data_IF_754731857581
#
_entry.id   IF_754731857581
#
_cell.length_a   1.000
_cell.length_b   1.000
_cell.length_c   1.000
_cell.angle_alpha   90.00
_cell.angle_beta   90.00
_cell.angle_gamma   90.00
#
_symmetry.space_group_name_H-M   'P 1'
#
loop_
_entity.id
_entity.type
_entity.pdbx_description
1 polymer ?
#
# COMPACT_ATOMS: atom_id res chain seq x y z
N UNK A 1 2.02 -6.25 -4.03
CA UNK A 1 1.11 -5.10 -3.57
C UNK A 1 1.05 -3.93 -4.31
N UNK A 2 1.93 -3.30 -3.65
CA UNK A 2 2.29 -1.46 -3.30
C UNK A 2 2.35 -1.46 -5.35
N UNK A 3 2.68 -2.42 -5.63
CA UNK A 3 3.37 -1.95 -7.26
C UNK A 3 1.59 -2.36 -8.14
N UNK A 4 1.21 -3.39 -7.36
CA UNK A 4 0.05 -3.48 -7.92
C UNK A 4 -0.69 -2.29 -7.54
N UNK A 5 -1.28 -1.92 -6.88
CA UNK A 5 -1.83 -0.21 -6.33
C UNK A 5 -1.70 0.71 -7.33
N UNK A 6 -0.44 0.48 -7.45
CA UNK A 6 0.08 1.88 -8.77
C UNK A 6 -0.29 1.79 -9.91
N UNK A 7 -0.13 0.33 -10.69
CA UNK A 7 -0.64 0.14 -11.28
C UNK A 7 -2.03 -0.26 -11.75
N UNK A 8 -3.02 -0.14 -10.52
CA UNK A 8 -4.89 -0.26 -10.63
C UNK A 8 -5.04 1.41 -10.92
N UNK A 9 -4.13 2.24 -10.04
CA UNK A 9 -4.16 3.49 -10.03
C UNK A 9 -3.67 4.21 -11.45
N UNK A 10 -2.99 4.18 -12.05
CA UNK A 10 -2.32 3.93 -13.32
C UNK A 10 -3.33 3.66 -14.38
N UNK A 11 -4.08 2.41 -14.46
CA UNK A 11 -5.49 1.95 -15.04
C UNK A 11 -6.81 3.04 -15.00
N UNK A 12 -6.96 3.60 -13.86
CA UNK A 12 -8.16 4.06 -13.63
C UNK A 12 -8.06 5.71 -13.91
N UNK A 13 -6.68 5.93 -14.31
CA UNK A 13 -5.99 7.55 -14.84
C UNK A 13 -6.68 7.54 -16.05
N UNK A 14 -6.72 6.34 -16.89
CA UNK A 14 -7.32 6.80 -18.31
C UNK A 14 -8.23 7.47 -18.49
N UNK A 15 -9.09 7.23 -17.15
CA UNK A 15 -10.59 7.64 -17.80
C UNK A 15 -10.19 9.50 -17.57
N UNK A 16 -8.96 10.26 -17.25
CA UNK A 16 -8.51 11.75 -17.64
C UNK A 16 -8.62 11.76 -18.75
N UNK A 17 -8.66 12.41 -19.29
CA UNK A 17 -8.03 13.31 -20.49
C UNK A 17 -6.45 13.10 -20.79
N UNK A 18 -5.69 13.13 -22.01
CA UNK A 18 -4.79 12.32 -21.95
C UNK A 18 -3.45 13.85 -21.52
N UNK A 19 -4.12 15.04 -21.33
CA UNK A 19 -3.29 16.14 -20.56
C UNK A 19 -3.28 15.96 -19.34
N UNK A 20 -4.43 15.72 -18.71
CA UNK A 20 -4.60 15.05 -17.39
C UNK A 20 -4.32 14.33 -16.33
N UNK A 21 -3.70 13.71 -17.37
CA UNK A 21 -2.88 11.90 -16.36
C UNK A 21 -1.94 12.65 -15.86
N UNK A 22 -1.43 11.75 -15.03
CA UNK A 22 -0.44 12.27 -13.79
C UNK A 22 -0.18 10.87 -13.47
N UNK A 23 -0.15 9.99 -13.34
CA UNK A 23 0.35 8.65 -13.21
C UNK A 23 0.87 7.28 -13.93
N UNK A 24 1.66 6.81 -14.10
CA UNK A 24 2.46 6.07 -15.37
C UNK A 24 3.86 6.72 -15.54
N UNK A 25 4.06 8.02 -15.64
CA UNK A 25 5.08 9.14 -16.10
C UNK A 25 6.54 8.77 -15.27
N UNK A 26 7.52 8.59 -16.03
CA UNK A 26 8.64 8.40 -15.47
C UNK A 26 9.45 9.91 -15.88
N UNK A 27 10.44 10.03 -15.25
CA UNK A 27 11.24 11.35 -15.22
C UNK A 27 12.37 11.05 -15.83
N UNK A 28 12.89 11.82 -17.17
CA UNK A 28 14.40 11.23 -17.80
C UNK A 28 15.28 11.73 -17.17
N UNK A 29 15.13 12.57 -16.14
CA UNK A 29 16.52 13.20 -15.52
C UNK A 29 15.80 13.39 -14.21
N UNK A 30 16.06 12.67 -13.02
CA UNK A 30 15.70 12.35 -11.51
C UNK A 30 16.22 12.98 -10.68
N UNK A 31 16.82 14.34 -9.90
CA UNK A 31 17.50 14.50 -8.85
C UNK A 31 17.20 14.29 -7.61
N UNK A 32 17.77 12.83 -6.98
CA UNK A 32 17.94 12.33 -5.90
C UNK A 32 17.81 13.33 -4.59
N UNK A 33 18.98 14.78 -4.98
CA UNK A 33 18.92 15.83 -3.76
C UNK A 33 18.11 16.41 -3.34
N UNK A 34 17.30 17.07 -4.31
CA UNK A 34 16.30 17.85 -4.43
C UNK A 34 15.09 17.11 -4.75
N UNK A 35 14.68 16.05 -4.99
CA UNK A 35 13.60 14.90 -4.88
C UNK A 35 13.00 15.79 -6.10
N UNK A 36 13.30 15.78 -7.33
CA UNK A 36 12.77 16.52 -8.31
C UNK A 36 12.95 15.87 -9.53
N UNK A 37 12.06 16.33 -10.97
CA UNK A 37 12.32 15.90 -12.02
C UNK A 37 12.86 17.24 -12.21
N UNK A 38 14.07 17.18 -12.89
CA UNK A 38 14.47 18.11 -13.96
C UNK A 38 14.80 17.98 -15.43
N UNK A 39 14.43 16.86 -15.50
CA UNK A 39 14.02 16.55 -17.28
C UNK A 39 12.70 16.72 -17.42
N UNK A 40 11.98 15.98 -18.72
CA UNK A 40 11.01 16.05 -19.19
C UNK A 40 10.21 14.92 -18.61
N UNK A 41 9.07 14.62 -18.18
CA UNK A 41 8.48 13.70 -17.90
C UNK A 41 7.54 12.82 -19.13
N UNK A 42 8.10 11.54 -18.97
CA UNK A 42 7.56 10.87 -20.53
C UNK A 42 6.63 9.82 -19.64
N UNK A 43 5.43 9.71 -20.53
CA UNK A 43 4.36 8.93 -20.02
C UNK A 43 4.49 7.26 -20.49
N UNK A 44 4.42 6.41 -20.22
CA UNK A 44 4.44 4.99 -20.50
C UNK A 44 3.79 4.81 -21.49
N UNK A 45 4.20 4.26 -23.06
CA UNK A 45 3.91 3.80 -23.58
C UNK A 45 4.30 2.20 -24.20
N UNK A 46 3.07 1.57 -24.08
CA UNK A 46 3.32 0.22 -24.07
C UNK A 46 2.29 -0.57 -25.02
N UNK A 47 2.20 -1.99 -24.92
CA UNK A 47 1.81 -2.74 -25.88
C UNK A 47 0.37 -3.48 -25.64
N UNK A 48 -0.36 -2.81 -24.77
CA UNK A 48 -1.79 -2.49 -24.75
C UNK A 48 -2.82 -2.05 -25.49
N UNK A 49 -3.59 -2.19 -25.61
CA UNK A 49 -4.94 -1.69 -26.71
C UNK A 49 -4.81 -0.57 -27.14
N UNK A 50 -4.78 0.59 -26.33
CA UNK A 50 -4.64 1.76 -26.06
C UNK A 50 -3.42 2.47 -26.50
N UNK A 51 -1.93 1.45 -26.44
CA UNK A 51 -0.65 2.20 -26.48
C UNK A 51 -0.33 2.52 -25.42
N UNK A 52 -1.18 2.22 -23.98
CA UNK A 52 -0.91 2.31 -22.59
C UNK A 52 0.21 1.10 -22.72
N UNK A 53 0.95 0.96 -21.15
CA UNK A 53 1.73 -0.10 -20.84
C UNK A 53 0.84 -0.86 -20.13
N UNK A 54 1.31 -2.27 -20.01
CA UNK A 54 0.61 -3.12 -19.13
C UNK A 54 1.50 -3.27 -18.08
N UNK A 55 1.18 -4.04 -17.20
CA UNK A 55 1.51 -4.18 -15.80
C UNK A 55 3.08 -4.80 -15.55
N UNK A 56 3.49 -5.38 -16.84
CA UNK A 56 5.06 -5.48 -16.54
C UNK A 56 6.02 -4.24 -17.19
N UNK A 57 5.34 -3.71 -18.46
CA UNK A 57 6.10 -2.24 -18.98
C UNK A 57 5.82 -1.30 -17.96
N UNK A 58 4.64 -1.38 -17.02
CA UNK A 58 4.30 -0.59 -16.10
C UNK A 58 5.51 -0.22 -15.14
N UNK A 59 5.91 -1.51 -14.80
CA UNK A 59 7.14 -2.26 -13.43
C UNK A 59 8.70 -1.59 -14.25
N UNK A 60 8.82 -1.87 -15.43
CA UNK A 60 9.89 -1.06 -16.00
C UNK A 60 9.98 0.60 -15.81
N UNK A 61 9.12 1.00 -15.52
CA UNK A 61 9.49 2.29 -14.99
C UNK A 61 9.31 2.74 -13.16
N UNK A 62 9.73 1.39 -13.13
CA UNK A 62 10.45 1.26 -11.40
C UNK A 62 11.39 0.75 -10.83
N UNK A 63 11.81 -0.38 -12.31
CA UNK A 63 12.95 -0.72 -12.21
C UNK A 63 14.26 -0.04 -11.72
N UNK A 64 15.72 -0.25 -11.43
CA UNK A 64 16.95 0.24 -11.87
C UNK A 64 17.23 -0.08 -12.82
N UNK A 65 17.84 0.75 -13.59
CA UNK A 65 18.51 0.96 -15.16
C UNK A 65 19.47 -0.55 -15.05
N UNK A 66 19.78 -1.35 -14.03
CA UNK A 66 21.01 -2.55 -14.11
C UNK A 66 19.84 -3.74 -14.11
N UNK A 67 18.43 -3.69 -14.21
CA UNK A 67 17.72 -4.72 -14.33
C UNK A 67 17.24 -4.90 -15.54
N UNK A 68 17.50 -6.30 -15.57
CA UNK A 68 16.63 -6.75 -16.88
C UNK A 68 14.95 -6.54 -16.91
N UNK A 69 14.44 -6.44 -18.08
CA UNK A 69 13.17 -5.80 -18.42
C UNK A 69 12.19 -7.38 -17.21
N UNK A 70 11.06 -6.20 -16.64
CA UNK A 70 10.53 -7.20 -16.33
C UNK A 70 9.38 -7.77 -17.34
N UNK A 71 9.34 -9.02 -16.74
CA UNK A 71 8.13 -9.31 -18.21
C UNK A 71 8.06 -10.94 -17.29
N UNK A 72 6.42 -11.24 -18.00
CA UNK A 72 5.67 -12.29 -17.41
C UNK A 72 5.84 -12.16 -15.79
N UNK A 73 5.54 -11.41 -15.10
CA UNK A 73 4.84 -11.26 -13.93
C UNK A 73 3.63 -11.30 -13.76
N UNK A 74 2.89 -10.51 -14.57
CA UNK A 74 1.72 -10.06 -14.38
C UNK A 74 0.81 -11.49 -14.60
N UNK A 75 -0.25 -11.92 -13.29
CA UNK A 75 -0.94 -13.18 -13.29
C UNK A 75 -2.74 -12.67 -13.24
N UNK A 76 -3.36 -12.68 -14.39
CA UNK A 76 -5.04 -12.42 -14.14
C UNK A 76 -5.63 -13.38 -14.09
N UNK A 77 -6.64 -13.05 -13.67
CA UNK A 77 -8.11 -13.40 -13.24
C UNK A 77 -8.66 -14.64 -14.33
N UNK A 78 -9.18 -16.18 -14.28
CA UNK A 78 -9.31 -16.51 -15.43
C UNK A 78 -10.35 -16.20 -15.64
N UNK A 79 -10.05 -16.21 -17.13
CA UNK A 79 -11.45 -15.59 -18.06
C UNK A 79 -11.82 -13.87 -18.28
N UNK A 80 -10.64 -13.43 -17.35
CA UNK A 80 -10.51 -11.84 -17.44
C UNK A 80 -9.02 -11.39 -17.99
N UNK A 81 -9.31 -10.40 -18.38
CA UNK A 81 -7.94 -9.49 -18.36
C UNK A 81 -7.40 -8.46 -16.81
N UNK A 82 -8.33 -8.79 -16.18
CA UNK A 82 -8.23 -8.45 -14.77
C UNK A 82 -7.23 -8.96 -13.82
N UNK A 83 -5.83 -8.39 -13.28
CA UNK A 83 -4.89 -8.99 -12.52
C UNK A 83 -5.33 -9.12 -11.42
N UNK A 84 -5.14 -10.26 -10.79
CA UNK A 84 -5.26 -11.14 -9.86
C UNK A 84 -4.29 -10.44 -9.01
N UNK A 85 -4.86 -9.56 -7.90
CA UNK A 85 -3.83 -8.87 -7.03
C UNK A 85 -2.74 -9.48 -6.32
N UNK A 86 -3.67 -10.53 -5.53
CA UNK A 86 -3.54 -11.70 -5.14
C UNK A 86 -1.62 -12.42 -5.32
N UNK A 87 -2.14 -13.00 -6.13
CA UNK A 87 -1.19 -14.12 -6.83
C UNK A 87 -0.11 -12.86 -7.82
N UNK A 88 -0.41 -12.01 -8.27
CA UNK A 88 0.85 -11.06 -8.95
C UNK A 88 1.61 -10.65 -7.59
N UNK A 89 0.98 -10.37 -7.18
CA UNK A 89 1.87 -10.29 -5.41
C UNK A 89 3.02 -11.23 -5.26
N UNK A 90 2.28 -12.28 -5.07
CA UNK A 90 3.06 -13.62 -4.77
C UNK A 90 4.45 -13.78 -5.65
N UNK A 91 3.70 -13.52 -6.85
CA UNK A 91 4.72 -13.93 -7.72
C UNK A 91 5.83 -12.55 -7.75
N UNK A 92 5.50 -11.70 -7.83
CA UNK A 92 6.16 -10.63 -7.69
C UNK A 92 7.43 -10.97 -6.54
N UNK A 93 7.12 -10.95 -4.95
CA UNK A 93 7.23 -11.29 -4.10
C UNK A 93 8.68 -12.28 -4.54
N UNK A 94 8.06 -13.65 -4.76
CA UNK A 94 9.32 -14.71 -5.28
C UNK A 94 10.20 -14.28 -6.18
N UNK A 95 10.10 -13.59 -6.85
CA UNK A 95 10.61 -12.83 -8.10
C UNK A 95 12.11 -11.84 -7.55
N UNK A 96 11.95 -11.64 -6.02
CA UNK A 96 12.78 -11.32 -5.09
C UNK A 96 13.72 -12.02 -3.85
N UNK A 97 13.65 -12.84 -3.97
CA UNK A 97 13.61 -14.33 -2.92
C UNK A 97 13.64 -13.58 -1.58
N UNK A 98 12.70 -12.82 -1.19
CA UNK A 98 12.45 -12.55 0.34
C UNK A 98 12.95 -10.71 -0.13
N UNK A 99 14.38 -10.44 -0.82
CA UNK A 99 14.45 -9.38 -0.18
C UNK A 99 14.20 -8.72 -1.48
N UNK A 100 12.94 -7.87 -1.45
CA UNK A 100 12.03 -7.08 -1.94
C UNK A 100 12.27 -5.38 -1.75
N UNK A 101 13.01 -4.90 -2.51
CA UNK A 101 13.51 -3.28 -2.55
C UNK A 101 12.33 -2.52 -2.20
N UNK A 102 12.03 -1.56 -1.56
CA UNK A 102 11.48 -0.43 -1.51
C UNK A 102 11.12 0.10 -2.57
N UNK A 103 9.87 0.12 -3.48
CA UNK A 103 10.07 0.55 -4.49
C UNK A 103 9.91 2.49 -4.47
N UNK A 104 10.59 3.32 -5.53
CA UNK A 104 10.62 4.68 -5.60
C UNK A 104 8.93 4.42 -6.50
N UNK A 105 7.66 3.97 -6.25
CA UNK A 105 6.48 4.34 -6.41
C UNK A 105 6.24 5.64 -6.89
N UNK A 106 7.19 6.94 -5.77
CA UNK A 106 6.89 8.33 -6.24
C UNK A 106 7.38 9.06 -7.44
N UNK A 107 8.53 7.52 -8.25
CA UNK A 107 8.64 8.20 -9.78
C UNK A 107 8.09 8.10 -10.39
N UNK A 108 6.39 7.27 -10.46
CA UNK A 108 5.34 7.32 -11.54
C UNK A 108 4.09 7.75 -11.61
N UNK A 109 4.50 8.62 -10.41
CA UNK A 109 3.63 10.35 -10.59
C UNK A 109 4.16 11.31 -11.09
N UNK A 110 3.45 12.39 -12.04
CA UNK A 110 4.19 13.26 -12.75
C UNK A 110 3.92 14.64 -11.83
N UNK A 111 5.09 14.97 -11.55
CA UNK A 111 5.40 15.89 -10.47
C UNK A 111 5.37 15.85 -9.01
N UNK A 112 5.74 14.54 -8.94
CA UNK A 112 5.93 13.46 -7.27
C UNK A 112 7.41 14.33 -6.77
N UNK A 113 7.06 14.81 -5.57
CA UNK A 113 8.53 15.12 -4.64
C UNK A 113 9.56 13.71 -3.73
N UNK A 114 9.36 12.69 -3.98
CA UNK A 114 10.16 11.55 -3.37
C UNK A 114 9.60 11.10 -1.95
N UNK A 115 9.03 11.37 -1.34
CA UNK A 115 8.01 10.93 -0.02
C UNK A 115 7.31 9.72 -0.25
N UNK A 116 6.58 8.72 0.33
CA UNK A 116 6.07 7.35 0.47
C UNK A 116 4.45 7.88 0.72
N UNK A 117 4.36 9.17 1.94
CA UNK A 117 3.07 9.19 2.44
C UNK A 117 2.57 10.61 1.05
N UNK A 118 3.31 11.11 0.71
CA UNK A 118 3.08 12.22 0.11
C UNK A 118 2.25 11.26 -1.05
N UNK A 119 3.14 9.48 -1.64
CA UNK A 119 2.37 9.30 -2.95
C UNK A 119 1.17 8.88 -2.68
N UNK A 120 1.46 8.26 -1.41
CA UNK A 120 0.20 7.36 -0.89
C UNK A 120 -1.19 8.39 -0.72
N UNK A 121 -1.01 9.37 -0.07
CA UNK A 121 -1.82 10.29 -0.87
C UNK A 121 -2.83 10.80 -2.13
N UNK A 122 -1.70 11.53 -2.61
CA UNK A 122 -1.18 11.88 -3.84
C UNK A 122 -2.21 10.83 -5.33
N UNK A 123 -1.48 9.61 -4.67
CA UNK A 123 -2.14 8.32 -5.70
C UNK A 123 -3.83 8.27 -5.33
N UNK A 124 -4.29 8.46 -3.68
CA UNK A 124 -5.96 8.13 -3.68
C UNK A 124 -6.30 9.51 -4.18
N UNK A 125 -5.49 10.65 -4.29
CA UNK A 125 -6.84 12.02 -4.33
C UNK A 125 -6.84 11.81 -6.03
N UNK A 126 -6.13 11.27 -6.41
CA UNK A 126 -6.38 11.01 -8.44
C UNK A 126 -7.05 10.24 -8.56
N UNK A 127 -7.35 9.28 -7.45
CA UNK A 127 -8.29 7.78 -8.27
C UNK A 127 -10.19 8.60 -7.04
N UNK A 128 -10.05 9.28 -6.19
CA UNK A 128 -11.25 9.78 -5.41
C UNK A 128 -11.73 10.83 -6.17
N UNK A 129 -10.31 11.70 -7.13
CA UNK A 129 -11.44 12.71 -8.22
C UNK A 129 -11.97 12.03 -9.49
N UNK A 130 -10.99 11.02 -9.87
CA UNK A 130 -11.56 9.89 -11.34
C UNK A 130 -13.03 9.65 -10.88
N UNK A 131 -12.81 9.40 -9.72
CA UNK A 131 -14.17 8.66 -9.37
C UNK A 131 -15.43 9.60 -9.17
N UNK A 132 -14.87 10.62 -8.67
CA UNK A 132 -16.02 11.83 -8.53
C UNK A 132 -16.31 12.82 -9.81
N UNK A 133 -15.14 12.44 -10.69
CA UNK A 133 -15.82 13.01 -12.25
C UNK A 133 -16.16 12.03 -12.80
N UNK A 134 -16.37 10.80 -12.68
CA UNK A 134 -16.25 10.08 -13.86
C UNK A 134 -16.91 8.55 -13.42
N UNK A 135 -16.92 8.17 -11.87
CA UNK A 135 -17.10 6.74 -11.34
C UNK A 135 -18.47 6.39 -10.73
N UNK A 136 -19.40 7.95 -11.01
CA UNK A 136 -20.86 7.49 -11.07
C UNK A 136 -21.40 7.65 -12.20
N UNK A 137 -20.98 7.35 -13.67
CA UNK A 137 -21.67 7.09 -14.65
C UNK A 137 -21.73 5.88 -15.49
N UNK A 138 -20.43 4.70 -15.16
CA UNK A 138 -20.50 3.71 -15.36
C UNK A 138 -20.37 2.22 -14.51
N UNK A 139 -20.96 1.65 -14.24
CA UNK A 139 -21.45 0.26 -13.87
C UNK A 139 -19.97 -0.43 -14.22
N UNK A 140 -19.79 -0.76 -15.45
CA UNK A 140 -18.94 -1.54 -16.22
C UNK A 140 -17.28 -1.24 -15.29
N UNK A 141 -17.27 0.32 -15.07
CA UNK A 141 -15.92 0.14 -14.43
C UNK A 141 -15.66 0.30 -12.65
N UNK A 142 -16.79 -0.03 -12.24
CA UNK A 142 -17.05 0.03 -10.57
C UNK A 142 -16.00 -0.64 -10.04
N UNK A 143 -15.97 -1.89 -10.28
CA UNK A 143 -14.82 -2.81 -10.13
C UNK A 143 -13.44 -2.67 -10.36
N UNK A 144 -13.31 -1.69 -10.82
CA UNK A 144 -11.63 -1.05 -11.14
C UNK A 144 -11.13 -0.10 -9.97
N UNK A 145 -12.48 0.45 -9.09
CA UNK A 145 -12.39 1.41 -7.90
C UNK A 145 -12.18 0.22 -6.89
N UNK A 146 -13.24 -0.80 -6.82
CA UNK A 146 -13.28 -1.88 -5.78
C UNK A 146 -12.49 -2.87 -5.53
N UNK A 147 -11.52 -3.04 -6.79
CA UNK A 147 -10.55 -3.89 -6.95
C UNK A 147 -8.73 -2.69 -6.20
N UNK A 148 -9.04 -1.36 -6.63
CA UNK A 148 -8.08 -0.50 -5.93
C UNK A 148 -8.19 -0.22 -4.25
N UNK A 149 -9.45 -0.14 -3.94
CA UNK A 149 -10.18 0.30 -2.40
C UNK A 149 -9.34 -1.20 -1.40
N UNK A 150 -10.03 -2.53 -2.46
CA UNK A 150 -9.55 -3.80 -1.65
C UNK A 150 -7.85 -4.18 -1.72
N UNK A 151 -7.35 -3.86 -2.67
CA UNK A 151 -6.05 -3.74 -2.32
C UNK A 151 -5.26 -2.73 -1.58
N UNK A 152 -5.98 -1.61 -1.48
CA UNK A 152 -5.44 -0.46 -0.15
C UNK A 152 -5.30 -1.08 0.92
N UNK A 153 -6.83 -1.89 1.25
CA UNK A 153 -7.14 -1.93 2.69
C UNK A 153 -6.28 -3.34 2.84
N UNK A 154 -5.92 -3.93 2.45
CA UNK A 154 -5.01 -5.72 2.31
C UNK A 154 -3.72 -5.15 2.14
N UNK A 155 -3.21 -3.80 1.61
CA UNK A 155 -1.57 -3.67 2.17
C UNK A 155 -1.58 -2.80 3.49
N UNK A 156 -2.33 -2.48 3.78
CA UNK A 156 -2.83 -1.26 5.18
C UNK A 156 -2.70 -3.09 6.49
N UNK A 157 -3.54 -4.17 6.14
CA UNK A 157 -3.51 -5.43 6.93
C UNK A 157 -1.96 -5.82 6.97
N UNK A 158 -1.77 -5.93 5.92
CA UNK A 158 0.04 -6.53 5.82
C UNK A 158 0.78 -5.74 6.27
N UNK A 159 0.98 -4.44 5.87
CA UNK A 159 1.66 -3.16 7.12
C UNK A 159 1.64 -3.25 8.37
N UNK A 160 0.30 -3.81 9.01
CA UNK A 160 0.22 -4.00 10.04
C UNK A 160 0.60 -5.14 11.05
N UNK A 161 0.62 -6.58 9.98
CA UNK A 161 1.07 -7.63 10.78
C UNK A 161 2.87 -7.78 9.98
N UNK A 162 2.78 -7.07 9.11
CA UNK A 162 4.61 -6.78 9.41
C UNK A 162 5.49 -6.32 10.69
N UNK A 163 4.86 -4.93 11.10
CA UNK A 163 5.55 -4.45 12.49
C UNK A 163 4.57 -5.15 13.24
N UNK A 164 4.15 -5.73 13.20
CA UNK A 164 3.71 -6.88 14.70
C UNK A 164 3.88 -7.79 15.17
N UNK A 165 5.19 -8.30 13.87
CA UNK A 165 6.49 -9.54 14.07
C UNK A 165 7.38 -9.04 15.06
N UNK A 166 7.38 -7.66 15.12
CA UNK A 166 8.31 -7.12 15.77
C UNK A 166 7.67 -6.57 17.33
N UNK A 167 6.55 -5.93 16.91
CA UNK A 167 5.91 -5.47 18.14
C UNK A 167 5.53 -6.38 19.72
N UNK A 168 4.82 -7.14 18.81
CA UNK A 168 4.19 -8.60 20.11
C UNK A 168 5.32 -8.97 20.93
N UNK A 169 6.57 -9.94 20.16
CA UNK A 169 7.50 -10.07 21.30
C UNK A 169 8.20 -9.31 22.10
N UNK A 170 8.48 -7.84 21.43
CA UNK A 170 8.82 -6.76 22.26
C UNK A 170 8.03 -6.23 23.65
N UNK A 171 6.47 -6.37 23.36
CA UNK A 171 5.57 -6.04 24.00
C UNK A 171 5.66 -7.32 25.02
N UNK A 172 5.25 -8.44 24.93
CA UNK A 172 5.41 -9.63 25.82
C UNK A 172 6.85 -9.73 26.85
N UNK A 173 7.87 -9.38 25.98
CA UNK A 173 9.15 -9.40 27.05
C UNK A 173 9.20 -7.95 27.74
N UNK A 174 8.23 -6.64 27.43
CA UNK A 174 8.28 -5.60 28.26
C UNK A 174 7.37 -5.74 29.65
N UNK A 175 5.79 -6.72 29.12
CA UNK A 175 5.00 -6.60 30.43
C UNK A 175 5.41 -8.13 31.15
N UNK A 176 5.83 -8.87 30.29
CA UNK A 176 5.35 -10.45 31.29
C UNK A 176 4.37 -10.95 31.63
N UNK A 177 4.10 -11.20 32.90
CA UNK A 177 3.01 -11.72 33.32
C UNK A 177 2.13 -10.48 33.70
N UNK A 178 2.63 -9.77 33.36
CA UNK A 178 1.66 -8.36 34.19
C UNK A 178 0.61 -7.37 33.00
N UNK A 179 0.30 -7.08 32.29
CA UNK A 179 -0.47 -7.41 31.11
C UNK A 179 -0.79 -8.26 30.06
N UNK A 180 -1.98 -9.23 30.17
CA UNK A 180 -2.47 -9.97 28.89
C UNK A 180 -2.50 -8.87 27.94
N UNK A 181 -1.68 -9.56 27.00
CA UNK A 181 -1.74 -8.58 25.43
C UNK A 181 -3.00 -9.77 24.70
N UNK A 182 -4.16 -8.47 24.37
CA UNK A 182 -5.11 -8.83 23.35
C UNK A 182 -4.28 -8.77 22.01
N UNK A 183 -4.19 -10.23 21.00
CA UNK A 183 -4.07 -10.41 19.40
C UNK A 183 -4.84 -10.87 19.01
N UNK A 184 -5.24 -9.90 17.46
CA UNK A 184 -6.03 -9.88 16.90
C UNK A 184 -5.74 -10.84 15.97
N UNK A 185 -6.30 -11.70 15.29
CA UNK A 185 -6.25 -12.65 13.76
C UNK A 185 -6.82 -11.42 12.66
N UNK A 186 -5.53 -11.41 11.95
CA UNK A 186 -5.89 -10.55 10.77
C UNK A 186 -5.51 -11.40 9.28
N UNK A 187 -6.32 -12.89 9.21
CA UNK A 187 -6.30 -13.44 8.11
C UNK A 187 -5.20 -14.21 7.63
N UNK A 188 -5.01 -15.10 7.09
CA UNK A 188 -4.04 -15.82 6.35
C UNK A 188 -3.22 -14.93 5.65
N UNK A 189 -1.78 -15.57 5.83
CA UNK A 189 -0.35 -14.63 5.13
C UNK A 189 -0.66 -15.53 4.08
N UNK A 190 -1.36 -14.48 3.15
CA UNK A 190 -0.49 -14.92 1.56
C UNK A 190 1.01 -15.46 1.09
N UNK A 191 1.95 -15.13 1.92
CA UNK A 191 3.29 -15.84 1.29
C UNK A 191 4.04 -17.18 2.20
N UNK A 192 3.11 -17.42 3.08
CA UNK A 192 3.31 -18.65 4.02
C UNK A 192 2.11 -19.07 4.64
N UNK A 193 1.84 -20.28 3.76
CA UNK A 193 0.39 -20.85 3.93
C UNK A 193 0.12 -21.68 5.25
N UNK A 194 -1.00 -21.72 5.51
CA UNK A 194 -1.09 -22.07 7.12
C UNK A 194 -0.59 -21.04 8.24
N UNK A 195 0.36 -19.69 7.85
CA UNK A 195 0.34 -18.82 9.06
C UNK A 195 -0.91 -17.73 8.97
N UNK A 196 -0.65 -17.22 10.32
CA UNK A 196 -1.72 -16.38 10.28
C UNK A 196 -1.34 -14.74 10.66
N UNK A 197 -1.63 -13.84 10.25
CA UNK A 197 -1.25 -12.73 10.41
C UNK A 197 -2.09 -12.26 11.31
N UNK A 198 -1.21 -11.20 12.57
CA UNK A 198 -1.64 -11.12 13.55
C UNK A 198 -0.94 -9.69 14.48
N UNK A 199 -2.31 -9.07 14.82
CA UNK A 199 -1.71 -7.73 16.05
C UNK A 199 -2.26 -7.43 16.82
N UNK A 200 -1.16 -7.07 17.99
CA UNK A 200 -1.51 -6.10 18.78
C UNK A 200 -2.88 -5.33 18.66
N UNK A 201 -3.72 -5.85 19.93
CA UNK A 201 -4.55 -4.63 19.47
C UNK A 201 -4.16 -3.98 21.14
N UNK A 202 -4.53 -2.63 20.97
CA UNK A 202 -3.98 -2.08 22.01
C UNK A 202 -5.07 -1.39 23.12
N UNK A 203 -6.18 -1.41 22.43
CA UNK A 203 -7.43 -1.01 23.10
C UNK A 203 -7.87 -2.17 23.62
N UNK A 204 -8.15 -3.44 23.37
CA UNK A 204 -8.67 -4.57 23.58
C UNK A 204 -7.56 -4.62 25.10
N UNK A 205 -6.57 -4.47 24.72
CA UNK A 205 -5.64 -4.76 26.08
C UNK A 205 -5.69 -4.12 27.21
N UNK A 206 -5.58 -2.80 26.91
CA UNK A 206 -6.21 -1.85 27.87
C UNK A 206 -7.83 -2.04 28.45
N UNK A 207 -8.25 -2.58 28.25
CA UNK A 207 -9.45 -3.13 28.29
C UNK A 207 -9.90 -3.85 29.28
N UNK A 208 -9.05 -4.67 28.50
CA UNK A 208 -8.27 -6.24 29.72
C UNK A 208 -7.99 -6.08 30.82
N UNK A 209 -6.40 -4.90 30.68
CA UNK A 209 -5.84 -4.89 32.07
C UNK A 209 -6.68 -3.97 33.00
N UNK A 210 -8.03 -3.48 33.05
CA UNK A 210 -8.17 -2.57 33.60
C UNK A 210 -9.62 -4.08 34.26
N UNK A 211 -9.83 -4.49 33.70
CA UNK A 211 -10.89 -5.61 34.22
C UNK A 211 -10.13 -6.28 34.97
N UNK A 212 -9.09 -6.55 34.57
CA UNK A 212 -8.11 -7.51 35.64
C UNK A 212 -7.49 -6.42 37.26
N UNK A 213 -7.75 -5.14 36.96
CA UNK A 213 -7.49 -4.42 38.07
C UNK A 213 -6.59 -3.76 37.99
N UNK A 214 -5.70 -3.80 36.73
CA UNK A 214 -3.79 -3.34 36.79
C UNK A 214 -3.71 -2.39 36.64
N UNK A 215 -3.12 -1.59 37.67
CA UNK A 215 -2.97 -0.24 38.10
C UNK A 215 -1.96 0.25 37.12
N UNK A 216 -2.26 1.49 36.86
CA UNK A 216 -1.49 2.30 36.27
C UNK A 216 -1.50 1.59 34.08
N UNK A 217 -2.14 0.90 33.90
CA UNK A 217 -1.95 0.09 32.83
C UNK A 217 -2.08 1.22 31.45
N UNK A 218 -2.62 2.46 31.52
CA UNK A 218 -2.90 3.05 30.25
C UNK A 218 -1.17 3.82 30.22
N UNK A 219 -0.66 4.72 31.67
CA UNK A 219 0.77 4.97 31.76
C UNK A 219 1.51 3.95 30.96
N UNK A 220 1.70 2.76 31.58
CA UNK A 220 2.38 1.61 30.79
C UNK A 220 2.42 1.19 29.72
N UNK A 221 1.01 0.93 29.12
CA UNK A 221 0.90 0.50 27.43
C UNK A 221 1.43 1.96 26.43
N UNK A 222 1.22 3.33 27.10
CA UNK A 222 1.68 4.46 26.49
C UNK A 222 3.28 4.34 26.03
N UNK A 223 3.96 4.06 27.37
CA UNK A 223 5.52 4.12 27.38
C UNK A 223 5.90 3.69 26.41
N UNK A 224 5.55 2.28 26.73
CA UNK A 224 5.55 1.42 25.84
C UNK A 224 5.88 1.57 24.00
N UNK A 225 4.30 2.39 23.60
CA UNK A 225 4.02 2.66 22.48
C UNK A 225 4.81 3.28 22.33
N UNK A 226 5.76 4.69 22.85
CA UNK A 226 6.20 5.74 22.75
C UNK A 226 8.22 5.08 22.88
N UNK A 227 8.40 4.12 23.95
CA UNK A 227 9.33 3.31 23.30
C UNK A 227 9.49 3.04 21.81
N UNK A 228 8.58 1.95 21.88
CA UNK A 228 9.11 1.09 20.32
C UNK A 228 8.68 2.25 19.19
N UNK A 229 7.80 3.07 19.07
CA UNK A 229 7.88 4.19 18.28
C UNK A 229 8.83 5.20 17.59
N UNK A 230 9.63 5.24 18.82
CA UNK A 230 11.02 6.41 18.94
C UNK A 230 12.09 6.00 18.22
N UNK A 231 12.04 4.70 17.54
CA UNK A 231 13.36 4.30 16.70
C UNK A 231 12.97 5.09 15.55
N UNK A 232 13.71 4.80 14.30
CA UNK A 232 13.44 5.42 13.24
C UNK A 232 12.30 4.36 12.45
N UNK A 233 12.85 3.30 12.25
CA UNK A 233 11.99 1.82 11.23
C UNK A 233 10.27 2.05 11.44
N UNK A 234 10.45 1.62 13.27
CA UNK A 234 9.12 1.42 13.69
C UNK A 234 7.91 2.76 13.26
N UNK A 235 8.74 4.13 13.77
CA UNK A 235 8.24 5.13 13.22
C UNK A 235 7.19 5.06 11.86
N UNK A 236 8.60 5.24 10.95
CA UNK A 236 8.68 5.04 9.94
C UNK A 236 7.39 4.24 9.14
N UNK A 237 7.02 3.38 9.79
CA UNK A 237 6.72 1.84 9.42
C UNK A 237 5.08 2.57 10.19
N UNK A 238 4.69 2.94 10.88
CA UNK A 238 3.58 3.96 11.64
C UNK A 238 3.26 4.63 10.68
N UNK A 239 4.05 5.89 10.15
CA UNK A 239 3.58 6.63 9.38
C UNK A 239 2.56 6.46 8.11
N UNK A 240 3.34 5.42 7.07
CA UNK A 240 2.89 4.94 6.24
C UNK A 240 1.47 4.22 6.56
N UNK A 241 1.25 3.39 7.37
CA UNK A 241 0.17 2.66 8.24
C UNK A 241 -0.72 3.81 8.27
N UNK A 242 -0.66 4.95 8.91
CA UNK A 242 -1.35 6.23 9.20
C UNK A 242 -2.08 6.65 7.96
N UNK A 243 -0.96 7.19 7.31
CA UNK A 243 -0.98 7.44 5.64
C UNK A 243 -2.37 6.39 4.56
N UNK A 244 -2.36 5.07 4.98
CA UNK A 244 -3.21 4.26 4.70
C UNK A 244 -4.26 4.64 4.95
N UNK A 245 -4.70 4.49 6.01
CA UNK A 245 -5.90 4.60 7.29
C UNK A 245 -6.41 6.26 6.37
N UNK A 246 -5.66 6.77 6.71
CA UNK A 246 -5.92 8.47 6.31
C UNK A 246 -6.72 8.15 4.85
N UNK A 247 -6.25 7.85 3.75
CA UNK A 247 -6.63 7.97 2.61
C UNK A 247 -7.99 6.41 2.35
N UNK A 248 -7.93 5.67 3.31
CA UNK A 248 -9.56 4.70 2.98
C UNK A 248 -10.27 5.45 4.03
N UNK A 249 -10.39 5.88 5.03
CA UNK A 249 -11.36 6.66 5.65
C UNK A 249 -11.96 7.96 4.70
N UNK A 250 -10.77 8.23 3.57
CA UNK A 250 -11.64 9.70 2.80
C UNK A 250 -12.03 9.00 1.64
N UNK A 251 -11.89 7.80 1.49
CA UNK A 251 -12.38 7.36 -0.23
C UNK A 251 -13.52 6.88 0.22
N UNK A 252 -13.89 6.35 1.80
CA UNK A 252 -14.98 5.96 2.15
C UNK A 252 -15.94 7.06 2.03
N UNK A 253 -15.76 8.01 2.66
CA UNK A 253 -16.37 9.22 2.31
C UNK A 253 -16.92 9.59 1.31
N UNK A 254 -16.05 9.48 0.47
CA UNK A 254 -16.31 9.64 -1.33
C UNK A 254 -16.95 8.65 -2.21
N UNK A 255 -16.99 7.76 -1.52
CA UNK A 255 -17.08 6.41 -2.63
C UNK A 255 -18.64 5.76 -1.47
N UNK A 256 -19.75 5.62 -1.92
CA UNK A 256 -21.06 5.34 -1.35
C UNK A 256 -20.93 3.87 -2.26
N UNK A 257 -20.40 2.66 -1.51
CA UNK A 257 -20.86 1.32 -3.17
C UNK A 257 -22.41 0.97 -1.95
N UNK A 258 -23.36 0.94 -3.11
CA UNK A 258 -24.66 0.73 -2.80
C UNK A 258 -24.06 -0.65 -2.33
N UNK A 259 -24.78 -1.33 -1.04
CA UNK A 259 -24.54 -2.39 -0.88
C UNK A 259 -25.92 -3.17 -1.86
#
# INVERSE_FOLDING_TARGET
MERVLAYQAYVLDEFNDPKDRSIGFSCTRWDNKNRACTGKWQGCAGSAANGRCTYDEFLNLLKSKKRAPVSGWAVYKRGTKRLDVEETSKYCFQQFKGNVPEIPVYRVIKGERGDFNSYTRRLAETVDNIYANHGSTKKSSQYKFEDFDNTRDRIAVLRTADQNRFLIPRARKYFGNQIELQIVDLGEDPIRPGKRLTALDFKETALAAKKAGVQDYTTRLGNFAKSFYSTGDARQHLAVRRSYRKVADRSRSCRAYSE
#
